data_IF_431570083959
#
_entry.id   IF_431570083959
#
_cell.length_a   1.000
_cell.length_b   1.000
_cell.length_c   1.000
_cell.angle_alpha   90.00
_cell.angle_beta   90.00
_cell.angle_gamma   90.00
#
_symmetry.space_group_name_H-M   'P 1'
#
loop_
_entity.id
_entity.type
_entity.pdbx_description
1 polymer ?
#
# COMPACT_ATOMS: atom_id res chain seq x y z
N UNK A 1 -7.39 -2.72 -24.56
CA UNK A 1 -6.42 -3.72 -23.61
C UNK A 1 -6.43 -4.98 -24.28
N UNK A 2 -5.26 -5.94 -23.83
CA UNK A 2 -5.40 -7.74 -24.31
C UNK A 2 -6.03 -7.95 -22.98
N UNK A 3 -6.61 -9.46 -23.64
CA UNK A 3 -7.63 -9.94 -22.59
C UNK A 3 -7.00 -10.61 -21.15
N UNK A 4 -7.45 -10.53 -20.36
CA UNK A 4 -6.46 -10.93 -18.92
C UNK A 4 -6.97 -9.98 -18.06
N UNK A 5 -6.16 -10.49 -16.67
CA UNK A 5 -6.01 -9.35 -16.08
C UNK A 5 -4.67 -8.85 -15.57
N UNK A 6 -4.93 -7.33 -14.99
CA UNK A 6 -3.64 -6.12 -14.80
C UNK A 6 -4.00 -5.95 -13.34
N UNK A 7 -2.88 -6.24 -12.65
CA UNK A 7 -2.99 -5.30 -11.67
C UNK A 7 -2.77 -4.08 -11.48
N UNK A 8 -2.95 -2.80 -11.10
CA UNK A 8 -2.94 -1.58 -10.93
C UNK A 8 -2.29 -0.84 -9.76
N UNK A 9 -1.64 -0.38 -10.16
CA UNK A 9 -1.27 0.44 -8.52
C UNK A 9 -1.55 1.84 -8.73
N UNK A 10 -2.55 2.23 -8.05
CA UNK A 10 -3.10 3.96 -8.07
C UNK A 10 -2.29 5.20 -7.60
N UNK A 11 -0.91 4.49 -6.70
CA UNK A 11 -0.10 5.53 -6.17
C UNK A 11 -1.08 5.32 -4.26
N UNK A 12 -0.10 6.12 -3.54
CA UNK A 12 -0.72 5.77 -2.37
C UNK A 12 -1.86 7.11 -1.56
N UNK A 13 -2.55 7.90 -2.74
CA UNK A 13 -3.31 8.43 -1.94
C UNK A 13 -3.38 9.92 -2.79
N UNK A 14 -2.47 10.61 -3.39
CA UNK A 14 -2.24 11.65 -3.97
C UNK A 14 -3.11 11.49 -5.71
N UNK A 15 -4.23 11.57 -6.17
CA UNK A 15 -4.51 10.86 -7.28
C UNK A 15 -3.49 11.38 -8.24
N UNK A 16 -2.30 12.70 -8.27
CA UNK A 16 -1.55 13.28 -9.26
C UNK A 16 -0.06 12.21 -9.50
N UNK A 17 0.05 11.18 -8.31
CA UNK A 17 0.84 9.87 -8.26
C UNK A 17 0.38 8.75 -9.00
N UNK A 18 0.03 9.11 -9.80
CA UNK A 18 -1.09 7.61 -10.79
C UNK A 18 0.06 7.93 -11.82
N UNK A 19 0.30 6.59 -12.34
CA UNK A 19 1.14 6.30 -13.36
C UNK A 19 0.24 6.53 -14.37
N UNK A 20 1.22 6.90 -15.94
CA UNK A 20 0.41 7.69 -17.16
C UNK A 20 -0.39 5.66 -17.67
N UNK A 21 0.46 4.76 -17.51
CA UNK A 21 0.12 3.04 -17.42
C UNK A 21 -1.16 3.07 -17.17
N UNK A 22 -1.20 3.71 -15.59
CA UNK A 22 -1.95 3.19 -14.86
C UNK A 22 -3.44 3.81 -15.35
N UNK A 23 -3.44 4.85 -15.91
CA UNK A 23 -4.58 5.82 -16.01
C UNK A 23 -5.11 5.01 -17.56
N UNK A 24 -4.62 5.32 -18.40
CA UNK A 24 -4.39 4.07 -19.77
C UNK A 24 -5.51 2.75 -19.21
N UNK A 25 -4.73 1.87 -18.71
CA UNK A 25 -5.03 0.64 -18.34
C UNK A 25 -6.67 0.45 -17.75
N UNK A 26 -6.94 1.25 -16.81
CA UNK A 26 -8.27 1.66 -16.31
C UNK A 26 -9.30 2.20 -17.35
N UNK A 27 -8.39 2.87 -18.76
CA UNK A 27 -9.39 3.39 -19.70
C UNK A 27 -9.93 2.33 -20.56
N UNK A 28 -8.88 1.24 -21.03
CA UNK A 28 -8.99 0.97 -22.13
C UNK A 28 -9.72 -1.03 -21.31
N UNK A 29 -10.11 -1.00 -20.23
CA UNK A 29 -10.41 -2.16 -19.36
C UNK A 29 -11.89 -2.40 -19.74
N UNK A 30 -12.54 -3.43 -19.93
CA UNK A 30 -14.03 -3.61 -19.94
C UNK A 30 -14.60 -3.88 -18.53
N UNK A 31 -13.57 -4.48 -16.94
CA UNK A 31 -14.18 -4.05 -16.21
C UNK A 31 -12.73 -3.83 -15.35
N UNK A 32 -13.73 -3.15 -13.78
CA UNK A 32 -12.33 -2.58 -12.90
C UNK A 32 -12.76 -3.59 -11.30
N UNK A 33 -11.78 -4.03 -11.23
CA UNK A 33 -12.31 -4.84 -10.19
C UNK A 33 -11.52 -4.25 -8.49
N UNK A 34 -12.46 -4.23 -7.70
CA UNK A 34 -12.04 -3.61 -6.50
C UNK A 34 -11.82 -5.01 -5.67
N UNK A 35 -10.69 -4.62 -4.70
CA UNK A 35 -10.52 -5.56 -3.15
C UNK A 35 -11.33 -5.30 -1.92
N UNK A 36 -12.59 -4.38 -2.26
CA UNK A 36 -13.47 -4.07 -1.20
C UNK A 36 -15.04 -4.57 -1.44
N UNK A 37 -15.84 -4.80 -0.49
CA UNK A 37 -16.78 -4.84 -0.89
C UNK A 37 -17.75 -4.54 -1.20
N UNK A 38 -17.38 -3.06 -0.76
CA UNK A 38 -18.62 -1.52 -1.14
C UNK A 38 -17.23 -0.35 -1.73
N UNK A 39 -17.60 0.00 -3.22
CA UNK A 39 -16.73 0.79 -3.49
C UNK A 39 -16.14 2.26 -3.31
N UNK A 40 -17.04 2.37 -2.14
CA UNK A 40 -17.30 3.76 -1.19
C UNK A 40 -15.62 3.75 -0.40
N UNK A 41 -15.99 2.13 0.20
CA UNK A 41 -14.73 2.37 1.40
C UNK A 41 -13.97 1.70 0.64
N UNK A 42 -13.24 1.70 -0.57
CA UNK A 42 -12.14 1.25 -1.41
C UNK A 42 -11.38 2.67 -1.57
N UNK A 43 -10.16 2.88 -1.05
CA UNK A 43 -9.20 4.15 -1.32
C UNK A 43 -8.31 3.60 -2.51
N UNK A 44 -8.75 2.96 -3.07
CA UNK A 44 -7.78 2.43 -4.43
C UNK A 44 -8.65 2.97 -5.25
N UNK A 45 -10.08 2.93 -5.19
CA UNK A 45 -11.21 3.38 -5.87
C UNK A 45 -11.27 5.04 -5.85
N UNK A 46 -11.19 5.26 -4.76
CA UNK A 46 -11.39 6.78 -4.88
C UNK A 46 -10.06 7.50 -5.28
N UNK A 47 -8.61 7.26 -5.23
CA UNK A 47 -7.78 7.71 -5.92
C UNK A 47 -8.06 7.75 -7.57
N UNK A 48 -8.07 6.53 -7.90
CA UNK A 48 -8.43 6.18 -9.38
C UNK A 48 -9.39 6.72 -10.13
N UNK A 49 -10.41 7.21 -9.12
CA UNK A 49 -11.69 7.32 -9.79
C UNK A 49 -11.40 9.16 -10.24
N UNK A 50 -11.04 10.07 -9.14
CA UNK A 50 -10.12 11.23 -8.55
C UNK A 50 -9.10 11.43 -9.93
N UNK A 51 -8.11 10.91 -10.41
CA UNK A 51 -7.30 10.77 -11.80
C UNK A 51 -7.74 10.67 -12.81
N UNK A 52 -8.46 9.78 -12.82
CA UNK A 52 -9.93 9.45 -13.89
C UNK A 52 -10.32 10.91 -14.85
N UNK A 53 -11.33 11.32 -13.51
CA UNK A 53 -12.32 12.17 -13.66
C UNK A 53 -11.31 13.45 -14.17
N UNK A 54 -10.18 14.03 -13.47
CA UNK A 54 -9.62 14.88 -13.70
C UNK A 54 -9.20 15.36 -15.23
N UNK A 55 -8.81 13.44 -16.39
CA UNK A 55 -8.31 13.86 -17.14
C UNK A 55 -9.32 13.26 -18.42
N UNK A 56 -10.28 12.47 -17.84
CA UNK A 56 -11.03 11.84 -18.82
C UNK A 56 -12.88 12.23 -18.60
N UNK A 57 -13.14 12.33 -17.83
CA UNK A 57 -14.75 12.86 -17.23
C UNK A 57 -14.78 11.88 -16.42
N UNK A 58 -16.19 11.27 -16.41
CA UNK A 58 -17.19 10.34 -15.31
C UNK A 58 -16.35 8.92 -15.86
N UNK A 59 -15.92 8.34 -14.56
CA UNK A 59 -15.69 6.86 -14.17
C UNK A 59 -16.74 6.16 -14.58
N UNK A 60 -18.01 6.60 -13.99
CA UNK A 60 -18.93 5.34 -13.69
C UNK A 60 -19.62 4.88 -15.26
N UNK A 61 -19.10 5.35 -16.40
CA UNK A 61 -19.24 4.33 -17.45
C UNK A 61 -18.80 2.78 -17.20
N UNK A 62 -18.17 2.84 -16.63
CA UNK A 62 -17.39 1.32 -16.03
C UNK A 62 -18.18 0.66 -15.40
N UNK A 63 -17.86 -0.56 -16.08
CA UNK A 63 -18.59 -1.68 -14.88
C UNK A 63 -17.36 -2.21 -14.02
N UNK A 64 -17.69 -1.93 -12.85
CA UNK A 64 -16.96 -1.90 -11.59
C UNK A 64 -17.78 -3.52 -10.68
N UNK A 65 -16.92 -4.20 -10.17
CA UNK A 65 -17.06 -5.22 -9.44
C UNK A 65 -16.04 -5.49 -8.30
N UNK A 66 -17.20 -5.48 -7.13
CA UNK A 66 -16.58 -5.64 -5.77
C UNK A 66 -16.28 -7.25 -5.19
N UNK A 67 -14.89 -7.47 -4.99
CA UNK A 67 -14.57 -8.92 -4.74
C UNK A 67 -13.69 -8.81 -3.06
N UNK A 68 -14.47 -9.68 -2.36
CA UNK A 68 -13.92 -9.60 -0.87
C UNK A 68 -12.87 -10.33 -1.01
N UNK A 69 -12.19 -9.68 0.30
CA UNK A 69 -10.79 -9.70 0.64
C UNK A 69 -10.70 -9.79 2.13
N UNK A 70 -11.66 -10.71 3.18
CA UNK A 70 -11.60 -9.96 4.19
C UNK A 70 -10.58 -10.19 5.19
N UNK A 71 -10.18 -9.18 6.02
CA UNK A 71 -8.91 -9.34 6.84
C UNK A 71 -9.57 -10.02 7.97
N UNK A 72 -9.09 -11.09 7.98
CA UNK A 72 -9.77 -12.25 9.17
C UNK A 72 -7.83 -13.19 9.58
N UNK A 73 -7.52 -13.21 10.33
CA UNK A 73 -6.67 -14.32 10.87
C UNK A 73 -7.08 -15.93 10.53
N UNK A 74 -8.28 -16.35 9.83
CA UNK A 74 -9.11 -17.30 9.80
C UNK A 74 -8.76 -18.04 8.51
N UNK A 75 -7.64 -19.00 8.40
CA UNK A 75 -7.45 -19.34 7.08
C UNK A 75 -8.33 -19.75 5.94
N UNK A 76 -9.28 -20.58 6.78
CA UNK A 76 -10.74 -21.30 6.01
C UNK A 76 -11.37 -20.67 5.40
N UNK A 77 -11.72 -18.86 6.37
CA UNK A 77 -12.55 -17.51 5.14
C UNK A 77 -11.49 -17.06 4.49
N UNK A 78 -10.25 -16.72 4.50
CA UNK A 78 -9.44 -16.43 3.74
C UNK A 78 -9.72 -16.93 2.23
N UNK A 79 -8.85 -18.98 2.54
CA UNK A 79 -9.09 -19.62 1.46
C UNK A 79 -10.19 -19.61 0.49
N UNK A 80 -11.73 -19.80 1.22
CA UNK A 80 -12.56 -19.73 0.20
C UNK A 80 -13.18 -18.10 -0.69
N UNK A 81 -12.73 -16.89 0.28
CA UNK A 81 -12.81 -15.65 -0.11
C UNK A 81 -12.08 -15.50 -1.48
N UNK A 82 -10.50 -16.11 -1.35
CA UNK A 82 -9.61 -16.02 -2.51
C UNK A 82 -9.95 -17.07 -3.48
N UNK A 83 -10.68 -18.35 -3.09
CA UNK A 83 -11.21 -19.31 -4.57
C UNK A 83 -12.32 -18.79 -5.13
N UNK A 84 -13.26 -18.05 -4.37
CA UNK A 84 -14.44 -17.37 -4.91
C UNK A 84 -13.96 -16.30 -6.01
N UNK A 85 -12.39 -15.95 -5.78
CA UNK A 85 -12.63 -14.17 -6.07
C UNK A 85 -11.55 -14.63 -7.02
N UNK A 86 -10.74 -15.86 -7.17
CA UNK A 86 -9.62 -16.28 -8.98
C UNK A 86 -11.27 -17.14 -9.40
N UNK A 87 -12.38 -18.20 -9.02
CA UNK A 87 -13.25 -18.21 -9.81
C UNK A 87 -14.12 -17.68 -10.75
N UNK A 88 -14.53 -16.47 -10.28
CA UNK A 88 -15.05 -15.29 -10.89
C UNK A 88 -14.01 -14.75 -11.86
N UNK A 89 -12.22 -14.29 -11.25
CA UNK A 89 -12.03 -13.96 -12.57
C UNK A 89 -11.69 -14.63 -13.56
N UNK A 90 -11.48 -16.05 -13.61
CA UNK A 90 -11.32 -16.83 -14.49
C UNK A 90 -12.40 -17.13 -15.35
N UNK A 91 -13.58 -16.56 -14.88
CA UNK A 91 -14.72 -16.62 -15.92
C UNK A 91 -15.28 -16.05 -17.08
N UNK A 92 -14.35 -14.63 -16.01
CA UNK A 92 -14.63 -13.37 -17.22
C UNK A 92 -13.63 -13.03 -17.88
N UNK A 93 -12.05 -13.60 -17.51
CA UNK A 93 -11.40 -13.97 -18.84
C UNK A 93 -11.49 -14.79 -19.68
N UNK A 94 -12.41 -15.94 -19.64
CA UNK A 94 -12.38 -16.98 -20.64
C UNK A 94 -13.59 -16.53 -21.41
N UNK A 95 -14.99 -15.17 -20.96
CA UNK A 95 -15.70 -14.68 -21.33
C UNK A 95 -14.74 -13.38 -22.38
N UNK A 96 -13.77 -13.80 -22.52
CA UNK A 96 -13.10 -12.60 -23.53
C UNK A 96 -12.21 -11.10 -22.63
N UNK A 97 -12.83 -11.20 -21.60
CA UNK A 97 -12.88 -9.57 -21.16
C UNK A 97 -11.44 -9.15 -20.70
N UNK A 98 -10.75 -7.92 -20.37
CA UNK A 98 -9.81 -7.23 -19.64
C UNK A 98 -10.25 -6.77 -18.54
N UNK A 99 -9.57 -7.25 -17.81
CA UNK A 99 -9.76 -6.87 -16.03
C UNK A 99 -8.74 -5.90 -15.43
N UNK A 100 -8.81 -4.85 -14.74
CA UNK A 100 -8.13 -4.53 -14.19
C UNK A 100 -8.22 -4.44 -12.80
N UNK A 101 -7.50 -4.79 -11.94
CA UNK A 101 -7.75 -4.90 -10.26
C UNK A 101 -6.85 -3.69 -9.82
N UNK A 102 -7.36 -2.86 -8.80
CA UNK A 102 -6.86 -1.83 -8.86
C UNK A 102 -6.19 -2.21 -6.77
N UNK A 103 -5.28 -1.69 -6.67
CA UNK A 103 -4.88 -1.84 -5.84
C UNK A 103 -3.93 -0.25 -5.02
N UNK A 104 -4.10 -0.20 -3.82
CA UNK A 104 -3.14 1.28 -3.51
C UNK A 104 -1.52 1.07 -3.07
N UNK A 105 -0.99 2.00 -3.88
CA UNK A 105 0.11 2.50 -3.75
C UNK A 105 0.68 1.07 -4.89
N UNK A 106 1.68 0.32 -4.81
CA UNK A 106 2.07 -1.07 -5.90
C UNK A 106 1.74 -2.09 -5.85
N UNK A 107 1.25 -2.80 -6.62
CA UNK A 107 1.15 -4.33 -6.43
C UNK A 107 1.93 -5.28 -5.95
N UNK A 108 3.55 -4.94 -6.31
CA UNK A 108 4.48 -5.50 -5.79
C UNK A 108 4.89 -5.18 -4.17
N UNK A 109 4.49 -4.68 -3.99
CA UNK A 109 4.74 -4.54 -1.98
C UNK A 109 3.62 -4.87 -1.44
N UNK A 110 3.25 -5.92 -0.57
CA UNK A 110 2.56 -6.11 0.46
C UNK A 110 0.84 -6.42 0.10
N UNK A 111 0.82 -6.30 -1.20
CA UNK A 111 -0.41 -6.30 -2.08
C UNK A 111 -1.10 -7.64 -2.04
N UNK A 112 -2.76 -7.43 -2.03
CA UNK A 112 -3.39 -8.82 -2.10
C UNK A 112 -3.70 -9.12 -3.42
N UNK A 113 -3.43 -8.35 -4.47
CA UNK A 113 -3.72 -9.21 -5.65
C UNK A 113 -2.25 -10.30 -5.89
N UNK A 114 -1.54 -9.81 -5.10
CA UNK A 114 -0.10 -10.82 -5.55
C UNK A 114 -0.76 -12.46 -5.49
N UNK A 115 -1.60 -12.51 -4.51
CA UNK A 115 -2.08 -13.72 -4.27
C UNK A 115 -3.10 -14.43 -6.23
N UNK A 116 -3.82 -13.33 -6.27
CA UNK A 116 -5.04 -13.15 -7.58
C UNK A 116 -3.64 -13.48 -8.81
N UNK A 117 -2.82 -12.71 -8.83
CA UNK A 117 -2.11 -12.81 -10.01
C UNK A 117 -0.98 -14.11 -10.16
N UNK A 118 -0.97 -14.85 -9.10
CA UNK A 118 -0.30 -16.23 -9.03
C UNK A 118 -1.00 -17.37 -9.92
N UNK A 119 -2.08 -17.34 -9.13
CA UNK A 119 -2.79 -18.79 -9.55
C UNK A 119 -3.67 -17.91 -10.62
N UNK A 120 -3.75 -16.91 -11.44
CA UNK A 120 -4.18 -16.89 -12.77
C UNK A 120 -3.26 -16.85 -13.81
N UNK A 121 -2.20 -16.36 -13.35
CA UNK A 121 -0.87 -17.29 -14.00
C UNK A 121 -0.69 -18.16 -14.00
N UNK A 122 -0.70 -19.30 -12.89
CA UNK A 122 -0.49 -20.59 -12.63
C UNK A 122 -1.30 -21.45 -13.70
N UNK A 123 -2.61 -20.70 -13.94
CA UNK A 123 -3.95 -21.73 -14.59
C UNK A 123 -3.82 -21.45 -16.41
N UNK A 124 -2.56 -20.72 -16.75
CA UNK A 124 -2.12 -20.68 -18.15
C UNK A 124 -2.80 -19.41 -18.58
N UNK A 125 -3.57 -18.51 -17.96
CA UNK A 125 -4.11 -17.32 -18.09
C UNK A 125 -2.92 -15.82 -18.42
N UNK A 126 -3.21 -15.08 -19.18
CA UNK A 126 -2.30 -13.63 -18.88
C UNK A 126 -2.65 -13.16 -17.76
N UNK A 127 -1.49 -12.84 -17.02
CA UNK A 127 -1.80 -11.77 -15.55
C UNK A 127 -0.84 -11.00 -15.79
N UNK A 128 -0.56 -9.63 -15.63
CA UNK A 128 0.40 -8.38 -15.86
C UNK A 128 0.30 -7.85 -14.56
N UNK A 129 1.04 -6.50 -13.96
CA UNK A 129 1.21 -5.96 -13.20
C UNK A 129 1.85 -4.26 -13.85
N UNK A 130 1.14 -3.41 -13.65
CA UNK A 130 1.28 -1.89 -13.54
C UNK A 130 1.78 -1.43 -12.09
N UNK A 131 2.89 -1.24 -12.13
CA UNK A 131 3.31 -0.44 -10.90
C UNK A 131 2.70 1.02 -10.61
N UNK A 132 2.81 1.07 -9.61
CA UNK A 132 1.95 2.99 -8.83
C UNK A 132 2.99 3.21 -8.17
N UNK A 133 3.25 4.34 -7.54
CA UNK A 133 4.21 4.94 -6.57
C UNK A 133 3.78 4.21 -5.08
N UNK A 134 5.07 3.40 -4.67
CA UNK A 134 5.20 2.83 -3.32
C UNK A 134 4.74 4.45 -2.13
N UNK A 135 3.62 3.75 -1.27
CA UNK A 135 3.80 4.50 -0.17
C UNK A 135 4.91 5.53 0.73
N UNK A 136 5.65 4.35 0.96
CA UNK A 136 7.26 5.27 1.34
C UNK A 136 7.82 5.65 0.66
N UNK A 137 7.58 6.01 -0.68
CA UNK A 137 8.46 6.61 -1.62
C UNK A 137 7.94 8.32 -1.43
N UNK A 138 6.30 7.74 -1.42
CA UNK A 138 5.32 9.18 -1.06
C UNK A 138 5.56 9.93 -0.11
N UNK A 139 5.72 9.23 0.83
CA UNK A 139 5.73 9.79 2.39
C UNK A 139 7.53 10.35 2.40
N UNK A 140 8.60 9.84 1.95
CA UNK A 140 9.46 10.47 1.69
C UNK A 140 9.66 11.47 0.85
N UNK A 141 8.91 11.62 0.06
CA UNK A 141 8.80 12.86 -0.77
C UNK A 141 8.43 14.17 -0.16
N UNK A 142 6.78 13.59 0.49
CA UNK A 142 6.26 14.40 1.55
C UNK A 142 6.52 15.54 2.75
N UNK A 143 7.76 14.40 3.15
CA UNK A 143 8.75 14.94 4.44
C UNK A 143 10.16 15.74 3.51
N UNK A 144 10.23 15.78 2.22
CA UNK A 144 11.42 16.26 1.82
C UNK A 144 12.99 15.92 2.08
N UNK A 145 12.61 14.41 2.18
CA UNK A 145 14.05 13.39 2.69
C UNK A 145 14.42 12.36 1.51
N UNK A 146 15.32 11.95 1.64
CA UNK A 146 16.26 10.83 1.37
C UNK A 146 15.89 9.75 2.30
N UNK A 147 15.08 8.50 1.69
CA UNK A 147 14.93 7.53 2.02
C UNK A 147 16.50 6.61 2.51
N UNK A 148 17.85 6.90 1.79
CA UNK A 148 18.93 5.93 1.87
C UNK A 148 19.76 7.07 0.83
N UNK A 149 21.24 7.45 1.81
CA UNK A 149 21.94 8.30 1.18
C UNK A 149 23.22 7.45 0.94
N UNK A 150 24.08 7.56 -0.22
CA UNK A 150 25.04 7.10 -0.71
C UNK A 150 24.72 4.58 -0.49
N UNK A 151 25.49 4.49 0.26
CA UNK A 151 25.58 3.00 0.78
C UNK A 151 24.54 2.50 1.95
N UNK A 152 24.02 3.71 2.54
CA UNK A 152 22.75 3.33 3.44
C UNK A 152 21.87 2.29 2.93
N UNK A 153 21.31 1.16 3.64
CA UNK A 153 20.50 0.58 3.90
C UNK A 153 18.92 0.99 3.79
N UNK A 154 17.94 0.16 3.11
CA UNK A 154 16.62 0.90 3.64
C UNK A 154 16.15 -0.45 3.84
N UNK A 155 15.65 -0.82 5.05
CA UNK A 155 14.41 -2.01 5.74
C UNK A 155 13.43 -1.82 5.33
N UNK A 156 12.35 -1.96 4.38
CA UNK A 156 11.13 -2.03 4.11
C UNK A 156 10.09 -3.29 5.24
N UNK A 157 9.24 -3.04 6.24
CA UNK A 157 9.30 -3.53 7.53
C UNK A 157 7.52 -4.04 7.32
N UNK A 158 6.76 -5.03 7.23
CA UNK A 158 5.44 -5.01 7.38
C UNK A 158 5.16 -4.81 9.07
N UNK A 159 3.79 -4.49 9.28
CA UNK A 159 3.51 -4.54 10.70
C UNK A 159 3.25 -5.69 11.37
N UNK A 160 3.14 -6.60 10.54
CA UNK A 160 3.32 -8.16 10.84
C UNK A 160 4.75 -9.11 11.79
N UNK A 161 5.59 -8.11 11.37
CA UNK A 161 7.23 -8.44 11.60
C UNK A 161 7.25 -7.91 12.83
N UNK A 162 8.10 -8.65 13.98
CA UNK A 162 8.78 -8.62 15.25
C UNK A 162 9.08 -7.22 15.34
N UNK A 163 8.82 -6.20 16.19
CA UNK A 163 9.17 -5.12 16.06
C UNK A 163 10.51 -4.76 16.90
N UNK A 164 10.49 -5.38 17.95
CA UNK A 164 12.07 -5.42 18.71
C UNK A 164 13.35 -6.02 18.10
N UNK A 165 13.06 -6.99 16.74
CA UNK A 165 13.60 -7.77 15.99
C UNK A 165 14.43 -6.88 14.78
N UNK A 166 13.31 -5.81 14.40
CA UNK A 166 13.78 -4.67 13.58
C UNK A 166 14.43 -3.76 13.89
N UNK A 167 14.41 -3.69 15.47
CA UNK A 167 15.31 -2.65 15.87
C UNK A 167 17.37 -3.05 15.61
N UNK A 168 17.01 -4.41 15.54
CA UNK A 168 18.68 -4.75 14.83
C UNK A 168 19.21 -4.26 13.47
N UNK A 169 18.56 -3.98 12.62
CA UNK A 169 18.59 -3.35 11.54
C UNK A 169 19.58 -2.03 11.60
N UNK A 170 20.40 -1.76 10.99
CA UNK A 170 21.46 -0.85 10.57
C UNK A 170 20.43 0.34 9.24
N UNK A 171 21.10 1.22 8.79
CA UNK A 171 20.36 2.08 8.66
C UNK A 171 19.15 2.84 8.19
N UNK A 172 18.02 2.83 7.12
CA UNK A 172 16.91 3.44 7.43
C UNK A 172 15.65 2.44 7.46
N UNK A 173 15.12 2.56 8.24
CA UNK A 173 13.77 1.44 8.99
C UNK A 173 12.44 2.47 8.25
N UNK A 174 11.97 1.64 7.83
CA UNK A 174 10.36 2.09 7.21
C UNK A 174 9.46 0.93 7.72
N UNK A 175 8.87 1.34 8.60
CA UNK A 175 7.52 0.75 9.05
C UNK A 175 6.33 0.55 8.50
N UNK A 176 5.81 -0.14 7.87
CA UNK A 176 4.55 -0.20 6.92
C UNK A 176 3.10 -0.05 7.73
N UNK A 177 2.11 0.24 7.43
CA UNK A 177 0.54 -0.56 8.27
C UNK A 177 1.02 -0.28 9.46
N UNK A 178 1.67 0.78 10.39
CA UNK A 178 1.99 0.27 11.60
C UNK A 178 0.94 0.59 12.51
N UNK A 179 -0.41 1.70 12.06
CA UNK A 179 -1.18 1.22 13.07
C UNK A 179 -1.73 0.17 13.99
N UNK A 180 -1.36 -1.24 13.93
CA UNK A 180 -1.97 -2.21 14.63
C UNK A 180 -0.88 -2.30 15.47
N UNK A 181 0.24 -1.81 15.66
CA UNK A 181 1.40 -2.31 16.28
C UNK A 181 1.80 -0.82 16.90
N UNK A 182 1.31 0.11 16.64
CA UNK A 182 1.80 1.05 17.25
C UNK A 182 2.33 1.86 18.28
N UNK A 183 1.72 0.69 19.09
CA UNK A 183 1.55 1.36 21.07
C UNK A 183 3.18 0.45 21.02
N UNK A 184 3.61 -0.81 20.49
CA UNK A 184 4.22 -1.87 20.73
C UNK A 184 6.05 -0.85 19.97
N UNK A 185 5.71 -0.17 18.65
CA UNK A 185 6.91 0.54 18.24
C UNK A 185 6.91 1.83 18.88
N UNK A 186 6.29 2.78 19.31
CA UNK A 186 6.35 3.96 20.32
C UNK A 186 7.23 3.34 21.64
N UNK A 187 6.89 2.03 22.39
CA UNK A 187 7.90 1.73 23.56
C UNK A 187 9.23 1.03 22.97
N UNK A 188 9.20 0.85 22.01
CA UNK A 188 10.96 0.61 21.55
C UNK A 188 11.80 1.64 20.91
N UNK A 189 10.88 2.66 20.16
CA UNK A 189 11.81 4.00 19.67
C UNK A 189 11.86 4.63 20.87
N UNK A 190 11.36 4.47 22.13
CA UNK A 190 11.54 4.73 23.11
C UNK A 190 12.79 4.53 23.48
N UNK A 191 12.68 3.41 24.16
CA UNK A 191 13.94 2.82 24.66
C UNK A 191 15.53 3.12 23.78
N UNK A 192 14.87 3.21 22.06
CA UNK A 192 16.34 3.24 21.63
C UNK A 192 17.14 4.06 21.88
N UNK A 193 15.92 5.19 21.43
CA UNK A 193 16.21 6.39 21.63
C UNK A 193 17.08 6.98 22.56
N UNK A 194 16.82 6.36 23.99
CA UNK A 194 17.38 6.35 25.38
C UNK A 194 18.83 6.02 24.98
N UNK A 195 19.03 4.62 24.77
CA UNK A 195 20.44 4.13 24.38
C UNK A 195 21.00 4.93 23.53
N UNK A 196 20.79 5.61 22.08
CA UNK A 196 21.42 6.45 21.19
C UNK A 196 21.99 7.36 21.65
N UNK A 197 20.85 8.22 22.62
CA UNK A 197 21.12 9.49 23.54
C UNK A 197 22.76 9.13 23.88
N UNK A 198 22.44 8.11 25.16
CA UNK A 198 23.67 7.65 25.89
C UNK A 198 24.86 7.58 25.10
N UNK A 199 24.93 6.82 23.83
CA UNK A 199 26.23 7.21 23.17
C UNK A 199 26.58 8.01 22.46
N UNK A 200 26.10 9.53 22.53
CA UNK A 200 26.61 10.54 21.78
C UNK A 200 25.37 10.63 20.26
N UNK A 201 24.54 9.76 20.27
CA UNK A 201 23.88 10.01 18.66
C UNK A 201 22.34 10.25 19.03
N UNK A 202 21.52 10.06 17.55
CA UNK A 202 19.94 10.89 17.69
C UNK A 202 19.33 9.92 16.29
N UNK A 203 18.11 9.60 17.48
CA UNK A 203 17.01 9.05 16.58
C UNK A 203 16.46 10.05 16.03
N UNK A 204 16.37 9.94 14.57
CA UNK A 204 15.33 10.96 14.15
C UNK A 204 14.29 9.90 13.39
N UNK A 205 12.71 10.47 13.93
CA UNK A 205 11.56 9.76 13.81
C UNK A 205 10.89 10.35 12.68
N UNK A 206 9.98 9.60 11.44
CA UNK A 206 9.06 11.07 10.65
C UNK A 206 7.64 9.53 11.24
N UNK A 207 6.57 10.09 10.80
CA UNK A 207 5.35 9.47 10.88
C UNK A 207 5.04 10.20 9.91
N UNK A 208 3.59 9.19 8.89
CA UNK A 208 3.26 10.17 7.80
C UNK A 208 1.62 9.20 7.76
N UNK A 209 0.81 9.13 8.32
CA UNK A 209 -0.99 8.66 8.23
C UNK A 209 -1.54 9.24 6.84
N UNK A 210 -2.26 8.79 6.17
CA UNK A 210 -2.90 8.59 5.15
C UNK A 210 -2.05 9.64 4.08
N UNK A 211 -0.76 9.71 3.88
CA UNK A 211 -0.36 10.47 2.90
C UNK A 211 -0.81 10.73 1.38
N UNK A 212 -1.06 11.84 1.69
CA UNK A 212 -1.94 12.71 -0.19
C UNK A 212 -3.20 12.42 0.04
N UNK A 213 -4.21 12.05 1.13
CA UNK A 213 -5.40 11.91 1.53
C UNK A 213 -6.16 12.91 2.41
N UNK A 214 -7.19 13.02 2.10
CA UNK A 214 -7.94 14.76 3.38
C UNK A 214 -7.39 14.10 5.21
N UNK A 215 -7.29 12.88 5.34
CA UNK A 215 -6.87 12.70 6.67
C UNK A 215 -5.51 13.03 6.99
N UNK A 216 -4.55 13.46 5.96
CA UNK A 216 -2.83 13.43 6.28
C UNK A 216 -2.84 13.92 7.69
N UNK A 217 -1.89 13.18 8.24
CA UNK A 217 -1.40 14.04 9.73
C UNK A 217 0.27 13.63 9.47
N UNK A 218 1.05 14.38 9.70
CA UNK A 218 2.54 14.47 9.64
C UNK A 218 3.07 14.32 10.71
N UNK A 219 4.49 13.71 11.32
CA UNK A 219 4.30 14.14 12.41
C UNK A 219 6.16 13.91 12.79
N UNK A 220 6.45 14.92 13.45
CA UNK A 220 8.53 14.97 13.38
C UNK A 220 8.50 14.81 14.76
N UNK A 221 9.55 13.57 14.85
CA UNK A 221 9.64 13.03 16.27
C UNK A 221 9.15 12.15 16.55
N UNK A 222 9.86 11.79 17.90
CA UNK A 222 9.30 10.71 18.42
C UNK A 222 7.67 10.91 19.63
N UNK A 223 8.34 12.00 20.30
CA UNK A 223 6.90 12.58 20.65
C UNK A 223 5.75 13.35 20.11
N UNK A 224 6.13 13.60 19.08
CA UNK A 224 4.86 13.90 17.91
C UNK A 224 3.85 12.54 17.78
N UNK A 225 4.60 11.16 17.57
CA UNK A 225 4.44 10.44 17.64
C UNK A 225 3.75 9.46 18.38
N UNK A 226 4.25 10.07 19.56
CA UNK A 226 3.62 9.03 21.06
C UNK A 226 2.69 9.95 21.48
N UNK A 227 2.51 11.12 21.17
CA UNK A 227 1.24 11.98 21.23
C UNK A 227 -0.16 11.35 20.59
N UNK A 228 0.27 10.99 19.14
CA UNK A 228 -0.80 10.28 19.10
C UNK A 228 -1.57 9.12 19.79
N UNK A 229 -3.03 9.20 19.97
CA UNK A 229 -3.70 8.28 20.40
C UNK A 229 -3.96 7.01 19.62
N UNK A 230 -4.25 6.90 18.19
CA UNK A 230 -4.74 5.99 17.54
C UNK A 230 -4.16 7.16 15.74
N UNK A 231 -3.39 6.13 15.29
CA UNK A 231 -3.58 6.09 14.23
C UNK A 231 -3.54 5.32 12.70
N UNK A 232 -4.21 5.41 11.75
CA UNK A 232 -4.84 4.19 10.65
C UNK A 232 -4.29 3.67 10.15
N UNK A 233 -4.61 2.45 9.58
CA UNK A 233 -3.83 1.37 8.84
C UNK A 233 -2.74 2.10 7.67
N UNK A 234 -3.20 2.81 7.15
CA UNK A 234 -2.37 3.90 6.01
C UNK A 234 -1.28 4.47 6.54
N UNK A 235 -0.28 3.72 8.24
CA UNK A 235 0.38 5.09 8.60
C UNK A 235 1.54 4.32 8.11
N UNK A 236 2.70 5.25 7.76
CA UNK A 236 4.25 4.82 7.65
C UNK A 236 5.20 5.70 9.15
N UNK A 237 5.48 5.12 9.35
CA UNK A 237 6.99 5.33 10.34
C UNK A 237 8.13 5.10 9.58
N UNK A 238 9.02 6.34 9.40
CA UNK A 238 10.57 6.02 8.79
C UNK A 238 11.40 6.68 10.13
N UNK A 239 12.59 5.25 10.46
CA UNK A 239 13.45 5.74 11.45
C UNK A 239 14.80 5.97 10.83
N UNK A 240 15.88 7.13 11.07
CA UNK A 240 17.01 6.91 10.74
C UNK A 240 17.99 7.46 12.28
N UNK A 241 18.76 6.33 12.10
CA UNK A 241 19.60 6.93 13.25
C UNK A 241 21.09 7.48 12.62
N UNK A 242 21.32 8.29 13.78
CA UNK A 242 22.67 9.42 13.46
C UNK A 242 23.37 9.17 14.84
N UNK A 243 24.47 8.53 14.33
CA UNK A 243 25.71 8.04 15.66
C UNK A 243 26.58 8.87 15.30
#
# INVERSE_FOLDING_TARGET
MKKGLTGVGVGPGDAGLITINAIKAIRECDIILLPNENKDDCYAYKIAKAAYEDIYGDIDDKEIRSMSFPMTKDETILKKAQDNAFEDIIGLIDEGKSLVFLTIGDPCVYSTYHYIHRRVAESGRRADIISGVPSFCAVAARLGISLGDKDEEIHIIPATYDVKKAMEYTGTRVYMKSGRKLEELKAALNTENDIVKSQGGSLIVYAVSECGLPGEKVMYGIDELCNQAQLGYLTIVIVKKRI
#
